data_IF_934847037568
#
_entry.id   IF_934847037568
#
_cell.length_a   1.000
_cell.length_b   1.000
_cell.length_c   1.000
_cell.angle_alpha   90.00
_cell.angle_beta   90.00
_cell.angle_gamma   90.00
#
_symmetry.space_group_name_H-M   'P 1'
#
loop_
_entity.id
_entity.type
_entity.pdbx_description
1 polymer ?
#
# COMPACT_ATOMS: atom_id res chain seq x y z
N UNK A 1 46.50 25.25 -5.88
CA UNK A 1 45.92 23.66 -6.11
C UNK A 1 44.64 23.34 -4.75
N UNK A 2 44.36 24.24 -4.09
CA UNK A 2 43.63 24.59 -3.07
C UNK A 2 42.15 24.77 -3.32
N UNK A 3 41.77 25.50 -4.10
CA UNK A 3 39.99 25.67 -4.40
C UNK A 3 39.33 24.67 -4.95
N UNK A 4 39.82 23.70 -5.29
CA UNK A 4 38.79 23.07 -6.28
C UNK A 4 38.95 21.48 -5.60
N UNK A 5 39.05 21.71 -4.48
CA UNK A 5 39.19 20.38 -3.70
C UNK A 5 38.12 20.57 -2.57
N UNK A 6 38.11 21.86 -2.08
CA UNK A 6 36.94 22.05 -1.35
C UNK A 6 35.41 22.47 -1.95
N UNK A 7 35.83 22.67 -3.37
CA UNK A 7 34.20 22.75 -3.95
C UNK A 7 33.50 21.08 -4.24
N UNK A 8 34.70 20.23 -4.58
CA UNK A 8 34.21 19.18 -4.07
C UNK A 8 33.45 18.36 -3.41
N UNK A 9 34.02 18.49 -2.10
CA UNK A 9 34.02 18.39 -0.06
C UNK A 9 32.41 19.30 -0.28
N UNK A 10 32.30 20.77 -0.75
CA UNK A 10 30.91 21.12 -0.62
C UNK A 10 29.85 20.34 -1.64
N UNK A 11 30.12 20.00 -2.71
CA UNK A 11 28.79 19.60 -3.51
C UNK A 11 28.69 17.62 -3.46
N UNK A 12 29.86 17.29 -2.34
CA UNK A 12 29.20 15.88 -2.06
C UNK A 12 28.72 15.66 -0.39
N UNK A 13 28.29 16.71 0.13
CA UNK A 13 27.69 17.19 1.28
C UNK A 13 26.20 17.94 0.83
N UNK A 14 25.68 17.98 -0.56
CA UNK A 14 24.71 18.27 -0.86
C UNK A 14 23.98 16.86 -1.38
N UNK A 15 24.74 16.20 -1.52
CA UNK A 15 23.72 14.95 -2.29
C UNK A 15 23.78 13.98 -0.96
N UNK A 16 23.35 14.80 0.69
CA UNK A 16 22.58 13.46 1.78
C UNK A 16 21.09 13.66 0.09
N UNK A 17 21.37 12.09 -0.48
CA UNK A 17 20.14 11.87 -1.18
C UNK A 17 18.68 11.88 -0.10
N UNK A 18 17.92 12.65 -0.65
CA UNK A 18 17.00 12.66 0.08
C UNK A 18 16.30 11.41 -0.63
N UNK A 19 15.90 10.15 0.75
CA UNK A 19 15.37 9.46 0.27
C UNK A 19 14.04 9.29 -0.01
N UNK A 20 13.71 9.72 -1.48
CA UNK A 20 12.36 10.55 -1.82
C UNK A 20 11.69 9.04 -1.78
N UNK A 21 10.35 8.80 -0.67
CA UNK A 21 9.40 8.07 -0.32
C UNK A 21 8.68 8.18 -1.89
N UNK A 22 9.15 7.46 -2.48
CA UNK A 22 7.75 7.49 -4.11
C UNK A 22 6.19 7.31 -3.47
N UNK A 23 6.04 9.05 -3.77
CA UNK A 23 4.86 9.02 -3.22
C UNK A 23 4.10 8.43 -4.55
N UNK A 24 2.59 7.68 -4.03
CA UNK A 24 1.55 7.51 -4.82
C UNK A 24 1.08 8.36 -5.98
N UNK A 25 1.35 7.34 -7.12
CA UNK A 25 1.00 7.61 -8.15
C UNK A 25 -0.31 7.38 -9.42
N UNK A 26 -1.28 8.17 -9.73
CA UNK A 26 -2.21 8.01 -10.51
C UNK A 26 -1.61 7.44 -12.06
N UNK A 27 -0.61 7.84 -12.48
CA UNK A 27 -0.31 7.82 -13.98
C UNK A 27 -0.58 6.27 -14.33
N UNK A 28 -1.49 5.98 -15.25
CA UNK A 28 -1.69 4.69 -15.88
C UNK A 28 -2.94 4.13 -14.57
N UNK A 29 -3.92 4.27 -13.79
CA UNK A 29 -4.50 4.50 -13.22
C UNK A 29 -5.94 5.44 -13.59
N UNK A 30 -7.08 4.69 -13.37
CA UNK A 30 -8.22 5.15 -13.99
C UNK A 30 -9.19 5.75 -13.30
N UNK A 31 -9.62 6.88 -12.94
CA UNK A 31 -10.17 8.01 -12.18
C UNK A 31 -11.05 6.64 -11.25
N UNK A 32 -10.89 7.07 -9.73
CA UNK A 32 -11.74 6.78 -8.76
C UNK A 32 -10.17 6.68 -7.40
N UNK A 33 -10.87 5.27 -6.54
CA UNK A 33 -10.37 6.08 -4.99
C UNK A 33 -9.44 4.32 -4.15
N UNK A 34 -8.66 5.35 -4.47
CA UNK A 34 -6.93 3.71 -4.61
C UNK A 34 -6.66 4.19 -2.79
N UNK A 35 -6.45 2.66 -2.24
CA UNK A 35 -5.62 2.66 -1.03
C UNK A 35 -4.50 2.61 -1.31
N UNK A 36 -3.87 3.10 0.24
CA UNK A 36 -2.37 3.37 -0.13
C UNK A 36 -1.29 1.93 0.09
N UNK A 37 -0.53 1.86 -0.35
CA UNK A 37 0.42 -0.04 -0.43
C UNK A 37 0.73 -0.05 1.29
N UNK A 38 0.68 0.44 2.12
CA UNK A 38 1.13 0.73 3.12
C UNK A 38 0.65 1.19 4.32
N UNK A 39 -0.29 1.63 4.40
CA UNK A 39 -1.18 2.39 5.36
C UNK A 39 -2.93 2.06 5.46
N UNK A 40 -3.05 1.42 6.03
CA UNK A 40 -5.15 1.20 5.72
C UNK A 40 -5.67 2.48 6.21
N UNK A 41 -5.26 3.32 6.70
CA UNK A 41 -6.09 4.23 7.03
C UNK A 41 -6.11 5.59 6.05
N UNK A 42 -4.69 5.00 4.61
CA UNK A 42 -4.91 6.24 3.93
C UNK A 42 -5.23 5.90 2.92
N UNK A 43 -6.24 6.85 1.61
CA UNK A 43 -6.46 6.38 0.20
C UNK A 43 -6.23 7.35 -0.45
N UNK A 44 -6.31 7.98 -2.06
CA UNK A 44 -5.42 9.04 -3.22
C UNK A 44 -7.41 8.66 -4.05
N UNK A 45 -7.65 9.88 -4.55
CA UNK A 45 -8.07 9.70 -5.73
C UNK A 45 -7.26 10.31 -7.20
N UNK A 46 -7.63 9.62 -7.72
CA UNK A 46 -6.87 9.78 -9.19
C UNK A 46 -8.43 10.55 -10.51
N UNK A 47 -8.17 11.49 -10.33
CA UNK A 47 -8.65 12.14 -11.67
C UNK A 47 -8.08 12.38 -12.66
N UNK A 48 -8.01 11.98 -14.09
CA UNK A 48 -7.25 12.47 -15.01
C UNK A 48 -6.04 11.80 -15.42
N UNK A 49 -5.92 10.43 -14.62
CA UNK A 49 -4.38 10.01 -14.48
C UNK A 49 -4.02 10.82 -12.87
N UNK A 50 -3.82 11.79 -12.62
CA UNK A 50 -3.31 12.84 -12.20
C UNK A 50 -4.02 12.71 -10.44
N UNK A 51 -3.26 12.60 -9.63
CA UNK A 51 -3.70 12.59 -8.04
C UNK A 51 -4.18 13.93 -7.79
N UNK A 52 -5.51 13.66 -7.23
CA UNK A 52 -6.59 15.23 -6.66
C UNK A 52 -6.65 15.44 -5.23
N UNK A 53 -6.47 13.89 -4.56
CA UNK A 53 -6.55 14.37 -2.93
C UNK A 53 -5.71 12.94 -2.77
N UNK A 54 -4.85 13.26 -1.74
CA UNK A 54 -4.31 12.16 -0.41
C UNK A 54 -5.67 12.44 0.49
N UNK A 55 -6.17 11.31 0.55
CA UNK A 55 -7.35 11.12 1.87
C UNK A 55 -6.91 10.74 2.66
N UNK A 56 -7.40 10.63 4.19
CA UNK A 56 -7.58 9.79 5.53
C UNK A 56 -9.18 9.16 5.62
N UNK A 57 -8.86 8.31 6.13
CA UNK A 57 -10.48 7.74 6.72
C UNK A 57 -11.03 8.38 7.44
N UNK A 58 -11.72 9.12 7.95
CA UNK A 58 -12.25 9.96 8.95
C UNK A 58 -12.75 9.28 10.23
N UNK A 59 -11.95 9.63 11.86
CA UNK A 59 -11.78 9.29 12.34
C UNK A 59 -13.33 9.31 13.43
N UNK A 60 -13.57 8.16 13.52
CA UNK A 60 -15.06 8.06 14.35
C UNK A 60 -14.60 6.40 15.14
N UNK A 61 -13.13 6.72 15.83
CA UNK A 61 -13.01 5.72 16.70
C UNK A 61 -13.87 4.46 17.13
N UNK A 62 -13.31 2.91 16.71
CA UNK A 62 -11.82 3.19 16.43
C UNK A 62 -11.06 3.94 15.11
N UNK A 63 -10.38 3.62 14.38
CA UNK A 63 -9.77 3.92 12.93
C UNK A 63 -10.29 3.45 12.31
N UNK A 64 -11.17 4.02 11.33
CA UNK A 64 -11.81 3.51 9.80
C UNK A 64 -10.64 2.84 9.34
N UNK A 65 -10.44 2.04 8.28
CA UNK A 65 -9.64 1.09 7.06
C UNK A 65 -10.39 1.26 6.17
N UNK A 66 -9.60 1.96 4.80
CA UNK A 66 -10.04 1.90 3.67
C UNK A 66 -9.86 0.39 2.66
N UNK A 67 -11.52 0.17 2.59
CA UNK A 67 -11.33 -1.32 1.90
C UNK A 67 -11.12 -0.85 0.51
N UNK A 68 -10.21 -1.70 -0.29
CA UNK A 68 -9.81 -1.52 -1.43
C UNK A 68 -11.00 -2.20 -2.76
N UNK A 69 -11.51 -3.60 -2.11
CA UNK A 69 -12.10 -3.57 -3.14
C UNK A 69 -14.12 -3.00 -3.25
N UNK A 70 -14.18 -2.32 -2.12
CA UNK A 70 -15.43 -2.05 -1.82
C UNK A 70 -15.03 -0.53 -2.16
N UNK A 71 -13.77 0.54 -1.93
CA UNK A 71 -13.84 1.70 -2.63
C UNK A 71 -14.21 2.80 -1.14
N UNK A 72 -14.52 2.30 -0.19
CA UNK A 72 -15.03 2.73 0.85
C UNK A 72 -14.38 2.77 2.26
N UNK A 73 -14.25 3.55 3.57
CA UNK A 73 -14.40 3.56 4.60
C UNK A 73 -14.93 2.37 5.45
N UNK A 74 -14.26 1.14 6.23
CA UNK A 74 -15.15 0.77 6.96
C UNK A 74 -14.47 0.14 8.60
N UNK A 75 -15.54 -0.05 9.20
CA UNK A 75 -14.85 -0.13 10.81
C UNK A 75 -13.64 -1.88 10.52
N UNK A 76 -12.45 -1.41 11.17
CA UNK A 76 -11.03 -2.39 11.35
C UNK A 76 -11.87 -3.69 11.66
N UNK A 77 -13.09 -4.05 12.81
CA UNK A 77 -13.51 -5.65 12.80
C UNK A 77 -14.03 -5.77 11.97
N UNK A 78 -14.28 -5.31 10.79
CA UNK A 78 -14.90 -5.71 9.13
C UNK A 78 -13.56 -5.81 7.95
N UNK A 79 -12.59 -5.52 8.55
CA UNK A 79 -10.88 -5.69 7.72
C UNK A 79 -9.90 -5.97 7.98
N UNK A 80 -9.94 -6.79 8.94
CA UNK A 80 -8.44 -7.64 9.73
C UNK A 80 -7.55 -8.46 8.76
N UNK A 81 -8.32 -8.87 7.74
CA UNK A 81 -7.93 -9.62 6.69
C UNK A 81 -6.84 -9.36 6.15
N UNK A 82 -7.20 -7.34 5.67
CA UNK A 82 -5.97 -6.71 4.71
C UNK A 82 -5.09 -5.70 5.39
N UNK A 83 -5.54 -5.45 6.58
CA UNK A 83 -5.33 -4.79 7.73
C UNK A 83 -4.58 -5.49 9.56
N UNK A 84 -3.46 -4.74 9.46
CA UNK A 84 -3.35 -5.02 10.93
C UNK A 84 -4.25 -4.05 11.95
N UNK A 85 -4.11 -4.48 12.80
CA UNK A 85 -4.95 -3.17 14.16
C UNK A 85 -4.37 -1.96 14.42
N UNK A 86 -2.95 -2.19 14.13
CA UNK A 86 -1.99 -0.44 13.89
C UNK A 86 -2.18 0.05 12.56
N UNK A 87 -3.09 -0.43 11.65
CA UNK A 87 -3.24 0.01 10.32
C UNK A 87 -2.79 -0.04 9.17
N UNK A 88 -1.25 -1.48 9.52
CA UNK A 88 -0.47 -1.42 8.40
C UNK A 88 -1.25 -2.23 7.63
N UNK A 89 -1.20 -2.33 5.98
CA UNK A 89 -1.71 -2.74 5.39
C UNK A 89 -0.70 -4.24 4.93
N UNK A 90 -1.71 -5.58 5.01
CA UNK A 90 -1.16 -6.49 4.49
C UNK A 90 -1.33 -7.11 2.82
N UNK A 91 -0.95 -8.10 2.21
CA UNK A 91 -1.35 -8.51 0.70
C UNK A 91 -2.36 -8.60 0.99
N UNK A 92 -3.48 -9.53 -0.10
CA UNK A 92 -4.12 -9.87 -0.21
C UNK A 92 -3.98 -11.49 0.12
N UNK A 93 -4.99 -12.01 0.60
CA UNK A 93 -4.43 -13.73 1.42
C UNK A 93 -3.71 -13.28 2.59
N UNK A 94 -3.05 -12.46 3.21
CA UNK A 94 -2.39 -11.86 4.52
C UNK A 94 -1.09 -11.83 4.59
N UNK A 95 -0.11 -11.83 5.24
CA UNK A 95 1.23 -11.60 5.06
C UNK A 95 1.75 -13.32 4.53
N UNK A 96 1.23 -14.14 5.37
CA UNK A 96 1.43 -15.76 4.91
C UNK A 96 3.24 -16.05 4.64
N UNK A 97 3.78 -17.33 4.33
CA UNK A 97 5.25 -17.49 4.51
C UNK A 97 5.44 -17.56 2.82
N UNK A 98 6.60 -17.62 2.80
CA UNK A 98 7.25 -18.27 1.45
C UNK A 98 8.82 -18.88 1.75
N UNK A 99 8.85 -19.58 1.06
CA UNK A 99 10.36 -20.61 0.92
C UNK A 99 11.07 -20.33 -0.31
N UNK A 100 12.17 -19.41 0.05
CA UNK A 100 13.07 -19.23 -0.57
C UNK A 100 13.38 -20.33 -1.95
N UNK A 101 13.30 -20.35 -3.16
CA UNK A 101 14.07 -21.30 -4.02
C UNK A 101 15.90 -21.75 -3.55
N UNK A 102 16.05 -20.96 -3.46
CA UNK A 102 17.58 -20.86 -3.31
C UNK A 102 18.59 -19.56 -2.37
N UNK A 103 19.58 -19.43 -1.73
CA UNK A 103 19.98 -18.40 -1.26
C UNK A 103 20.47 -17.21 -1.67
N UNK A 104 19.73 -17.09 -3.52
CA UNK A 104 20.42 -15.90 -3.87
C UNK A 104 19.86 -14.80 -3.82
N UNK A 105 20.01 -13.63 -3.96
CA UNK A 105 19.45 -12.64 -3.99
C UNK A 105 18.29 -12.59 -5.11
N UNK A 106 16.95 -12.66 -5.14
CA UNK A 106 16.23 -13.00 -6.03
C UNK A 106 14.89 -11.94 -5.41
N UNK A 107 13.88 -11.53 -6.32
CA UNK A 107 12.48 -10.92 -6.42
C UNK A 107 11.31 -12.19 -6.50
N UNK A 108 10.43 -12.43 -5.76
CA UNK A 108 9.62 -13.08 -6.47
C UNK A 108 7.76 -12.29 -6.29
N UNK A 109 7.08 -12.97 -7.11
CA UNK A 109 5.66 -11.90 -7.36
C UNK A 109 4.95 -12.88 -5.91
N UNK A 110 4.18 -12.23 -5.78
CA UNK A 110 2.99 -12.43 -4.39
C UNK A 110 1.84 -13.15 -5.11
N UNK A 111 0.97 -14.61 -4.52
CA UNK A 111 0.57 -15.14 -5.72
C UNK A 111 -1.02 -14.65 -5.72
N UNK A 112 -1.33 -13.93 -4.40
CA UNK A 112 -2.30 -13.06 -4.54
C UNK A 112 -2.72 -11.72 -4.57
N UNK A 113 -1.62 -11.03 -4.73
CA UNK A 113 -1.32 -9.49 -4.58
C UNK A 113 -0.31 -9.20 -5.62
N UNK A 114 -0.87 -8.02 -6.32
CA UNK A 114 0.15 -7.56 -7.27
C UNK A 114 0.88 -6.04 -6.94
N UNK A 115 0.53 -5.99 -5.75
CA UNK A 115 1.80 -4.17 -5.18
C UNK A 115 2.90 -5.26 -4.24
N UNK A 116 2.41 -6.43 -3.65
CA UNK A 116 3.15 -7.21 -2.90
C UNK A 116 4.05 -8.32 -3.83
N UNK A 117 5.95 -8.63 -3.18
CA UNK A 117 6.28 -9.21 -3.59
C UNK A 117 7.12 -9.56 -2.63
N UNK A 118 7.13 -11.04 -2.78
CA UNK A 118 8.46 -11.87 -2.35
C UNK A 118 10.13 -11.29 -2.40
N UNK A 119 10.89 -10.40 -1.29
CA UNK A 119 12.37 -10.36 -1.38
C UNK A 119 12.86 -11.47 -0.42
N UNK A 120 13.53 -12.51 -1.80
CA UNK A 120 14.63 -13.42 -1.23
C UNK A 120 16.07 -13.20 -0.55
N UNK A 121 16.95 -13.22 0.55
CA UNK A 121 18.07 -13.18 0.41
C UNK A 121 18.64 -13.25 1.40
N UNK A 122 20.21 -14.58 1.14
CA UNK A 122 20.49 -15.82 1.64
C UNK A 122 19.40 -16.97 2.45
N UNK A 123 18.58 -17.13 1.42
CA UNK A 123 17.61 -18.03 1.69
C UNK A 123 16.45 -17.47 2.64
N UNK A 124 16.58 -16.29 3.43
CA UNK A 124 15.59 -15.68 3.80
C UNK A 124 13.98 -15.10 2.83
N UNK A 125 12.96 -14.94 3.51
CA UNK A 125 11.84 -14.38 2.43
C UNK A 125 11.53 -13.58 3.33
N UNK A 126 11.36 -12.07 2.56
CA UNK A 126 10.33 -11.17 3.35
C UNK A 126 9.59 -10.37 2.66
N UNK A 127 8.27 -10.04 2.89
CA UNK A 127 7.25 -9.36 2.18
C UNK A 127 7.72 -7.90 1.72
N UNK A 128 7.80 -7.15 0.59
CA UNK A 128 7.78 -6.07 0.54
C UNK A 128 6.72 -5.98 -0.37
N UNK A 129 6.35 -4.06 -0.60
CA UNK A 129 5.33 -3.44 -1.44
C UNK A 129 6.20 -2.80 -2.27
N UNK A 130 6.29 -3.13 -3.71
CA UNK A 130 5.72 -1.44 -4.66
C UNK A 130 5.29 -0.23 -4.17
N UNK A 131 6.50 0.47 -4.57
CA UNK A 131 6.30 1.96 -3.75
C UNK A 131 5.51 2.60 -4.92
N UNK A 132 4.64 4.07 -4.51
CA UNK A 132 4.27 4.61 -5.50
C UNK A 132 3.03 4.34 -6.09
N UNK A 133 2.21 2.92 -5.86
CA UNK A 133 1.08 2.92 -6.27
C UNK A 133 1.58 1.65 -7.44
N UNK A 134 2.64 1.12 -7.63
CA UNK A 134 3.13 0.58 -8.39
C UNK A 134 3.47 -1.20 -8.30
N UNK A 135 2.94 -2.15 -9.74
CA UNK A 135 3.06 -3.14 -9.66
C UNK A 135 4.24 -4.07 -9.56
N UNK A 136 4.28 -5.18 -9.11
CA UNK A 136 5.32 -6.41 -9.35
C UNK A 136 5.35 -6.85 -10.58
N UNK A 137 6.08 -7.59 -11.66
CA UNK A 137 5.71 -8.11 -12.78
C UNK A 137 6.88 -8.43 -12.77
N UNK A 138 7.37 -9.88 -12.97
CA UNK A 138 7.81 -10.72 -13.27
C UNK A 138 9.03 -11.21 -14.78
N UNK A 139 10.17 -10.46 -14.47
CA UNK A 139 11.15 -10.63 -15.45
C UNK A 139 11.96 -11.26 -15.76
N UNK A 140 12.12 -12.29 -16.24
CA UNK A 140 13.58 -13.32 -16.42
C UNK A 140 14.90 -12.73 -17.05
N UNK A 141 14.28 -11.78 -17.19
CA UNK A 141 15.84 -11.33 -18.21
C UNK A 141 16.28 -9.98 -17.23
N UNK A 142 15.66 -9.52 -15.83
CA UNK A 142 16.49 -8.66 -14.90
C UNK A 142 17.24 -10.10 -13.95
N UNK A 143 18.45 -9.57 -13.93
CA UNK A 143 18.49 -10.36 -12.84
C UNK A 143 18.45 -10.72 -11.41
N UNK A 144 17.38 -10.06 -11.07
CA UNK A 144 16.72 -10.45 -9.79
C UNK A 144 15.33 -10.56 -10.43
N UNK A 145 14.75 -10.67 -11.39
CA UNK A 145 13.55 -11.92 -11.21
C UNK A 145 12.19 -10.60 -11.14
N UNK A 146 12.64 -9.44 -10.99
CA UNK A 146 11.15 -8.70 -11.48
C UNK A 146 11.64 -7.50 -11.30
N UNK A 147 10.52 -6.28 -11.22
CA UNK A 147 10.44 -5.03 -11.22
C UNK A 147 8.96 -4.52 -11.23
N UNK A 148 9.23 -3.46 -10.36
CA UNK A 148 7.60 -2.22 -10.35
C UNK A 148 7.36 -1.94 -11.65
N UNK A 149 6.15 -2.18 -11.95
CA UNK A 149 6.23 -1.27 -13.35
C UNK A 149 4.21 -0.48 -12.83
N UNK A 150 4.03 0.08 -14.12
CA UNK A 150 2.30 0.92 -13.73
C UNK A 150 1.56 -0.31 -14.12
N UNK A 151 -0.01 0.06 -13.46
CA UNK A 151 -0.42 -1.00 -13.59
C UNK A 151 -1.26 -1.56 -14.95
N UNK A 152 -0.85 0.02 -16.03
CA UNK A 152 -1.19 -0.72 -17.52
C UNK A 152 -0.21 -2.23 -18.29
N UNK A 153 0.78 -1.89 -17.17
CA UNK A 153 1.88 -3.34 -18.23
C UNK A 153 1.39 -4.56 -17.76
N UNK A 154 0.70 -4.70 -16.31
CA UNK A 154 0.47 -5.71 -15.70
C UNK A 154 -1.55 -6.09 -15.78
N UNK A 155 -2.13 -5.22 -16.49
CA UNK A 155 -3.70 -4.66 -16.75
C UNK A 155 -4.36 -6.59 -17.08
N UNK A 156 -3.56 -7.53 -17.50
CA UNK A 156 -4.28 -8.84 -18.01
C UNK A 156 -3.69 -9.72 -16.69
N UNK A 157 -3.22 -9.32 -15.58
CA UNK A 157 -2.65 -10.53 -14.98
C UNK A 157 -3.09 -9.96 -13.24
N UNK A 158 -3.77 -8.81 -13.17
CA UNK A 158 -3.97 -7.87 -12.29
C UNK A 158 -5.28 -6.86 -12.34
N UNK A 159 -6.12 -7.25 -11.27
CA UNK A 159 -6.80 -6.00 -10.89
C UNK A 159 -6.41 -4.79 -11.45
N UNK A 160 -6.74 -3.25 -11.69
CA UNK A 160 -6.66 -2.09 -11.02
C UNK A 160 -6.07 -1.84 -9.07
N UNK A 161 -6.90 -2.96 -8.31
CA UNK A 161 -7.12 -2.46 -7.14
C UNK A 161 -5.90 -3.38 -6.30
N UNK A 162 -5.17 -4.33 -7.63
CA UNK A 162 -3.73 -4.92 -6.65
C UNK A 162 -3.97 -6.27 -6.71
N UNK A 163 -5.33 -7.04 -7.24
CA UNK A 163 -5.67 -8.47 -7.00
C UNK A 163 -4.78 -9.06 -7.83
N UNK A 164 -4.16 -10.39 -7.67
CA UNK A 164 -3.66 -11.10 -8.83
C UNK A 164 -4.68 -12.13 -9.50
N UNK A 165 -5.44 -12.25 -10.69
CA UNK A 165 -5.88 -12.51 -11.16
C UNK A 165 -5.54 -14.10 -11.20
N UNK A 166 -6.42 -15.32 -10.58
CA UNK A 166 -6.73 -16.68 -10.91
C UNK A 166 -6.63 -17.21 -12.27
N UNK A 167 -6.21 -18.38 -12.81
CA UNK A 167 -5.90 -18.47 -14.04
C UNK A 167 -7.71 -18.44 -14.80
N UNK A 168 -8.52 -19.13 -13.78
CA UNK A 168 -10.13 -18.78 -14.00
C UNK A 168 -10.42 -17.49 -14.83
N UNK A 169 -9.95 -16.51 -13.68
CA UNK A 169 -10.64 -15.17 -13.95
C UNK A 169 -9.54 -14.66 -15.01
N UNK A 170 -8.58 -14.86 -15.49
CA UNK A 170 -8.02 -14.48 -16.67
C UNK A 170 -8.69 -15.31 -18.27
N UNK A 171 -8.98 -16.45 -18.37
CA UNK A 171 -9.74 -17.10 -18.97
C UNK A 171 -10.75 -15.95 -19.17
N UNK A 172 -11.93 -15.89 -18.18
CA UNK A 172 -12.64 -15.33 -18.57
C UNK A 172 -12.78 -13.66 -19.21
N UNK A 173 -11.45 -12.78 -18.48
CA UNK A 173 -11.09 -11.76 -18.84
C UNK A 173 -10.92 -12.34 -20.34
N UNK A 174 -10.19 -12.85 -21.24
CA UNK A 174 -10.14 -13.36 -22.42
C UNK A 174 -11.77 -13.16 -23.51
N UNK A 175 -12.37 -14.07 -22.85
CA UNK A 175 -13.81 -14.63 -23.36
C UNK A 175 -14.88 -13.64 -23.44
N UNK A 176 -14.67 -11.97 -22.38
CA UNK A 176 -15.52 -11.14 -22.04
C UNK A 176 -15.25 -10.43 -23.65
N UNK A 177 -15.81 -10.58 -25.22
CA UNK A 177 -15.47 -9.48 -25.71
C UNK A 177 -16.67 -8.93 -25.46
N UNK A 178 -16.48 -7.42 -25.54
CA UNK A 178 -17.16 -6.56 -25.51
C UNK A 178 -18.42 -6.29 -26.41
N UNK A 179 -19.52 -6.83 -25.71
CA UNK A 179 -21.25 -6.91 -26.26
C UNK A 179 -20.90 -5.43 -27.15
N UNK A 180 -20.94 -5.38 -28.30
CA UNK A 180 -21.53 -4.18 -29.05
C UNK A 180 -22.82 -3.55 -28.55
N UNK A 181 -22.21 -2.47 -26.89
CA UNK A 181 -23.54 -1.69 -26.76
C UNK A 181 -24.20 -1.31 -27.70
N UNK A 182 -25.33 -2.56 -27.75
CA UNK A 182 -26.73 -2.06 -28.02
C UNK A 182 -27.39 -0.65 -27.63
N UNK A 183 -27.63 0.27 -28.80
CA UNK A 183 -27.96 2.06 -28.58
C UNK A 183 -29.18 1.88 -27.47
N UNK A 184 -29.04 2.70 -26.83
CA UNK A 184 -30.45 2.76 -25.94
C UNK A 184 -31.63 2.84 -26.52
N UNK A 185 -32.63 2.13 -27.13
CA UNK A 185 -33.79 1.86 -26.95
C UNK A 185 -34.64 2.95 -26.10
N UNK A 186 -35.07 4.17 -26.86
CA UNK A 186 -36.08 4.73 -25.79
C UNK A 186 -37.29 3.79 -25.44
N UNK A 187 -37.76 3.81 -24.30
CA UNK A 187 -38.86 3.31 -24.07
C UNK A 187 -39.15 3.98 -22.49
N UNK A 188 -40.34 4.89 -22.72
CA UNK A 188 -40.68 5.72 -21.48
C UNK A 188 -42.35 4.94 -21.15
N UNK A 189 -42.29 4.40 -20.28
CA UNK A 189 -43.97 4.62 -19.28
C UNK A 189 -43.64 4.47 -18.08
N UNK A 190 -44.09 5.08 -17.10
CA UNK A 190 -45.14 4.43 -15.87
C UNK A 190 -44.66 3.84 -15.30
N UNK A 191 -44.31 4.66 -13.50
CA UNK A 191 -44.72 3.86 -11.99
C UNK A 191 -45.54 4.37 -11.63
N UNK A 192 -46.53 4.14 -10.85
CA UNK A 192 -47.51 4.73 -9.37
C UNK A 192 -46.58 4.23 -9.03
N UNK A 193 -47.20 4.85 -7.39
CA UNK A 193 -46.79 4.61 -5.75
C UNK A 193 -46.98 3.42 -4.90
N UNK A 194 -46.58 3.43 -3.49
CA UNK A 194 -46.93 3.04 -2.32
C UNK A 194 -46.14 1.88 -2.25
N UNK A 195 -45.04 1.64 -0.63
CA UNK A 195 -45.82 1.82 0.48
C UNK A 195 -44.92 1.83 1.45
N UNK A 196 -44.97 2.33 2.48
CA UNK A 196 -44.43 2.39 3.83
C UNK A 196 -44.06 1.07 4.61
N UNK A 197 -43.61 1.36 5.88
CA UNK A 197 -43.10 0.64 7.20
C UNK A 197 -42.12 -0.39 7.30
N UNK A 198 -41.37 -0.82 8.23
CA UNK A 198 -41.40 -0.68 9.36
C UNK A 198 -40.44 -1.03 10.48
N UNK A 199 -40.23 -0.89 11.55
CA UNK A 199 -39.48 -1.27 12.89
C UNK A 199 -38.14 -1.44 12.89
N UNK A 200 -37.40 -1.21 14.06
CA UNK A 200 -37.59 -1.61 15.90
C UNK A 200 -36.71 -2.78 15.63
N UNK A 201 -35.68 -2.83 16.79
CA UNK A 201 -35.53 -2.42 18.42
C UNK A 201 -34.37 -3.06 19.30
N UNK A 202 -34.24 -2.55 20.15
CA UNK A 202 -33.38 -3.05 21.41
C UNK A 202 -31.74 -4.18 20.94
N UNK A 203 -30.89 -3.99 21.41
CA UNK A 203 -30.42 -3.99 22.98
C UNK A 203 -29.45 -4.58 23.40
N UNK A 204 -28.45 -4.40 24.39
CA UNK A 204 -27.13 -5.53 24.78
C UNK A 204 -26.50 -4.84 26.01
N UNK A 205 -26.54 -4.48 26.94
CA UNK A 205 -25.42 -4.21 27.83
C UNK A 205 -25.01 -5.61 28.26
N UNK A 206 -23.67 -5.16 28.65
CA UNK A 206 -22.84 -6.53 29.88
C UNK A 206 -21.40 -5.74 29.86
N UNK A 207 -21.35 -5.10 30.80
CA UNK A 207 -20.18 -5.14 31.84
C UNK A 207 -19.41 -6.04 32.14
N UNK A 208 -18.48 -5.02 33.34
CA UNK A 208 -17.50 -5.99 33.43
C UNK A 208 -15.99 -5.79 33.36
N UNK A 209 -15.35 -5.27 34.48
CA UNK A 209 -14.27 -5.01 34.88
C UNK A 209 -12.76 -5.21 34.46
N UNK A 210 -11.45 -4.36 34.91
CA UNK A 210 -10.10 -4.60 35.31
C UNK A 210 -9.66 -3.15 35.62
N UNK A 211 -9.62 -2.86 37.10
CA UNK A 211 -8.41 -3.66 37.55
C UNK A 211 -7.28 -3.08 37.10
N UNK A 212 -6.61 -1.86 37.78
CA UNK A 212 -4.82 -1.35 37.79
C UNK A 212 -4.28 -2.44 37.76
N UNK A 213 -2.94 -2.84 37.21
CA UNK A 213 -1.62 -3.03 37.84
C UNK A 213 -0.16 -2.18 36.81
N UNK A 214 0.25 -1.29 37.71
CA UNK A 214 1.19 -1.10 36.38
C UNK A 214 2.52 -1.74 36.55
N UNK A 215 2.90 -1.65 35.19
CA UNK A 215 4.77 -2.16 34.90
C UNK A 215 5.23 -1.63 34.43
N UNK A 216 6.25 -1.02 34.93
CA UNK A 216 7.26 -0.25 34.23
C UNK A 216 8.55 -1.24 33.83
N UNK A 217 8.59 -1.32 32.44
CA UNK A 217 10.15 -1.66 32.18
C UNK A 217 10.19 -1.33 30.43
N UNK A 218 10.86 -0.39 29.90
CA UNK A 218 12.38 0.44 30.61
C UNK A 218 13.11 -0.54 29.43
N UNK A 219 12.64 0.15 28.17
CA UNK A 219 14.06 -0.15 27.16
C UNK A 219 14.32 1.21 26.01
N UNK A 220 15.20 1.82 26.80
CA UNK A 220 16.02 2.84 26.04
C UNK A 220 16.53 2.91 24.62
N UNK A 221 15.36 3.15 24.07
CA UNK A 221 16.10 3.85 22.23
C UNK A 221 17.09 4.80 22.39
N UNK A 222 18.49 5.25 22.84
CA UNK A 222 19.52 6.37 22.45
C UNK A 222 18.80 6.76 21.14
N UNK A 223 17.82 7.90 21.57
CA UNK A 223 17.93 9.00 20.41
C UNK A 223 19.41 9.81 20.22
N UNK A 224 20.17 9.70 19.68
CA UNK A 224 21.28 10.84 19.31
C UNK A 224 20.87 11.76 18.91
N UNK A 225 20.48 12.78 20.14
CA UNK A 225 20.08 14.46 19.72
C UNK A 225 20.91 15.07 18.85
N UNK A 226 20.28 15.21 17.75
CA UNK A 226 21.13 15.86 16.59
C UNK A 226 22.36 16.88 17.07
N UNK A 227 22.10 17.51 18.43
CA UNK A 227 23.46 18.20 18.62
C UNK A 227 24.66 17.32 19.06
N UNK A 228 24.46 16.24 19.45
CA UNK A 228 25.43 15.30 19.82
C UNK A 228 25.96 14.67 18.78
N UNK A 229 25.82 14.63 17.69
CA UNK A 229 26.39 13.93 16.25
C UNK A 229 26.90 15.49 15.51
N UNK A 230 26.60 16.91 15.49
CA UNK A 230 27.42 17.97 15.54
C UNK A 230 28.79 17.92 16.24
N UNK A 231 29.08 17.66 17.80
CA UNK A 231 30.11 17.65 18.09
C UNK A 231 31.08 16.74 17.74
N UNK A 232 30.68 15.57 17.97
CA UNK A 232 31.26 13.98 17.40
C UNK A 232 32.14 14.32 15.94
N UNK A 233 31.48 15.01 15.04
CA UNK A 233 31.86 15.39 13.46
C UNK A 233 33.20 17.10 13.86
N UNK A 234 32.62 17.75 14.89
CA UNK A 234 34.05 19.02 14.58
C UNK A 234 34.94 18.49 15.50
N UNK A 235 35.22 17.36 16.43
CA UNK A 235 36.39 16.75 17.20
C UNK A 235 36.95 16.10 16.04
N UNK A 236 36.45 15.49 15.03
CA UNK A 236 37.46 14.80 13.89
C UNK A 236 38.08 15.78 12.96
N UNK A 237 37.44 17.29 12.91
CA UNK A 237 37.73 18.27 12.30
C UNK A 237 38.61 18.86 12.94
N UNK A 238 39.34 19.20 14.00
CA UNK A 238 40.44 19.22 14.35
C UNK A 238 41.79 18.61 14.49
N UNK A 239 42.10 17.51 14.13
CA UNK A 239 42.81 16.70 13.77
C UNK A 239 43.74 16.08 12.68
N UNK A 240 42.65 16.99 11.49
CA UNK A 240 43.20 16.82 10.20
C UNK A 240 43.63 18.43 9.26
#
# INVERSE_FOLDING_TARGET
MGCLKFALAAFVVTVIIAETVAQFTCRGFPDGLYADPKNCTKFYQCDSEKLKYSLTCAHKSPEDFFARDDEKCVLPANHLSECTMKGKRLPYGGEGSYVCPGPDYKLFEHPADCVFYWECNKGGASVRSCNGGMFFQVDTTNPFGGKCVAYTEVKESCSVRGKRYTEDEKEALKNSTPEPSAAPTSGATNAPSGDQATGGDAGGKSSGTGSNSDSKNGSSRLFLDVASVTVLIASVMLWY
#
